data_IF_864393132261
#
_entry.id   IF_864393132261
#
_cell.length_a   1.000
_cell.length_b   1.000
_cell.length_c   1.000
_cell.angle_alpha   90.00
_cell.angle_beta   90.00
_cell.angle_gamma   90.00
#
_symmetry.space_group_name_H-M   'P 1'
#
loop_
_entity.id
_entity.type
_entity.pdbx_description
1 polymer ?
#
# COMPACT_ATOMS: atom_id res chain seq x y z
N UNK A 1 -9.09 -7.44 -6.11
CA UNK A 1 -9.54 -6.23 -7.29
C UNK A 1 -8.38 -6.03 -8.20
N UNK A 2 -8.82 -6.09 -9.83
CA UNK A 2 -8.16 -5.95 -11.00
C UNK A 2 -6.71 -5.21 -10.38
N UNK A 3 -7.18 -3.85 -10.10
CA UNK A 3 -6.14 -2.54 -10.23
C UNK A 3 -5.13 -2.34 -9.37
N UNK A 4 -5.83 -3.08 -8.09
CA UNK A 4 -4.12 -3.01 -6.71
C UNK A 4 -3.12 -4.29 -7.39
N UNK A 5 -3.92 -5.56 -7.82
CA UNK A 5 -3.10 -6.38 -8.61
C UNK A 5 -1.83 -5.83 -9.79
N UNK A 6 -2.47 -5.30 -9.70
CA UNK A 6 -1.77 -4.43 -11.57
C UNK A 6 -0.69 -3.80 -11.36
N UNK A 7 -1.26 -2.58 -10.24
CA UNK A 7 -0.31 -1.71 -9.69
C UNK A 7 0.85 -2.84 -9.08
N UNK A 8 0.38 -3.56 -8.23
CA UNK A 8 1.93 -4.01 -7.51
C UNK A 8 2.87 -5.24 -8.64
N UNK A 9 2.01 -5.60 -9.55
CA UNK A 9 3.35 -6.19 -10.71
C UNK A 9 3.62 -5.69 -11.26
N UNK A 10 3.53 -4.03 -11.72
CA UNK A 10 4.11 -3.22 -12.41
C UNK A 10 5.15 -2.90 -11.58
N UNK A 11 5.29 -2.86 -10.15
CA UNK A 11 6.53 -2.47 -9.81
C UNK A 11 7.72 -3.35 -9.32
N UNK A 12 7.22 -5.20 -9.63
CA UNK A 12 8.20 -6.13 -9.88
C UNK A 12 9.26 -5.87 -11.07
N UNK A 13 8.72 -5.03 -11.94
CA UNK A 13 9.35 -4.46 -13.44
C UNK A 13 10.22 -3.28 -12.93
N UNK A 14 10.08 -2.54 -11.98
CA UNK A 14 10.48 -0.68 -12.21
C UNK A 14 11.32 -0.51 -10.94
N UNK A 15 11.16 -1.51 -9.91
CA UNK A 15 11.96 -1.95 -8.40
C UNK A 15 12.83 -2.73 -8.09
N UNK A 16 13.62 -2.62 -6.95
CA UNK A 16 14.97 -3.86 -6.51
C UNK A 16 13.81 -4.24 -5.62
N UNK A 17 12.60 -3.21 -5.10
CA UNK A 17 12.31 -4.04 -3.83
C UNK A 17 11.07 -4.94 -4.27
N UNK A 18 11.18 -6.25 -3.92
CA UNK A 18 10.23 -7.69 -3.89
C UNK A 18 8.52 -7.29 -2.84
N UNK A 19 7.62 -6.67 -3.91
CA UNK A 19 6.58 -6.77 -3.37
C UNK A 19 5.91 -7.94 -3.20
N UNK A 20 5.05 -8.35 -2.14
CA UNK A 20 4.13 -9.53 -1.80
C UNK A 20 2.81 -8.91 -1.38
N UNK A 21 1.88 -9.60 -2.14
CA UNK A 21 0.59 -8.76 -1.70
C UNK A 21 -0.45 -10.11 -1.79
N UNK A 22 -1.23 -10.39 -0.32
CA UNK A 22 -2.19 -10.72 0.05
C UNK A 22 -3.47 -10.32 0.20
N UNK A 23 -4.45 -10.76 0.54
CA UNK A 23 -5.72 -10.65 0.03
C UNK A 23 -6.71 -11.78 0.49
N UNK A 24 -7.75 -11.59 1.75
CA UNK A 24 -9.14 -11.87 2.12
C UNK A 24 -9.69 -12.06 0.74
N UNK A 25 -9.79 -13.70 0.78
CA UNK A 25 -10.89 -14.18 -0.72
C UNK A 25 -12.34 -13.58 -0.49
N UNK A 26 -12.70 -13.70 0.69
CA UNK A 26 -13.89 -13.09 0.94
C UNK A 26 -14.16 -11.93 0.83
N UNK A 27 -13.70 -11.13 0.63
CA UNK A 27 -13.91 -9.15 0.06
C UNK A 27 -14.53 -9.19 -0.78
N UNK A 28 -15.53 -8.81 -1.02
CA UNK A 28 -16.26 -8.40 -2.52
C UNK A 28 -16.57 -6.92 -2.37
N UNK A 29 -15.41 -6.27 -3.65
CA UNK A 29 -14.79 -5.40 -3.70
C UNK A 29 -16.28 -5.06 -5.07
N UNK A 30 -17.68 -5.14 -4.39
CA UNK A 30 -18.60 -4.82 -5.72
C UNK A 30 -19.36 -4.30 -4.31
N UNK A 31 -19.29 -4.56 -2.73
CA UNK A 31 -20.06 -3.69 -1.68
C UNK A 31 -19.11 -2.56 -1.71
N UNK A 32 -18.06 -2.46 -1.89
CA UNK A 32 -17.74 -0.98 -1.59
C UNK A 32 -17.92 0.30 -2.91
N UNK A 33 -18.16 1.19 -2.48
CA UNK A 33 -18.30 2.68 -3.24
C UNK A 33 -17.02 2.64 -4.07
N UNK A 34 -17.01 2.97 -4.80
CA UNK A 34 -16.03 3.63 -6.37
C UNK A 34 -15.08 4.52 -5.36
N UNK A 35 -15.81 5.46 -4.47
CA UNK A 35 -14.76 6.43 -3.94
C UNK A 35 -14.09 5.76 -3.15
N UNK A 36 -14.19 4.77 -2.10
CA UNK A 36 -13.62 4.37 -0.97
C UNK A 36 -12.48 3.03 -2.01
N UNK A 37 -12.69 2.52 -3.12
CA UNK A 37 -11.73 1.89 -3.63
C UNK A 37 -10.45 2.75 -4.03
N UNK A 38 -11.00 3.52 -4.81
CA UNK A 38 -10.26 4.97 -5.42
C UNK A 38 -9.11 5.34 -4.33
N UNK A 39 -9.56 5.59 -3.11
CA UNK A 39 -8.51 5.95 -1.91
C UNK A 39 -8.27 5.38 -1.58
N UNK A 40 -8.49 4.04 -2.11
CA UNK A 40 -7.23 2.55 -1.02
C UNK A 40 -6.17 2.57 -2.27
N UNK A 41 -6.88 2.43 -3.52
CA UNK A 41 -5.57 2.27 -4.29
C UNK A 41 -4.59 3.81 -4.05
N UNK A 42 -5.23 4.88 -4.21
CA UNK A 42 -3.67 5.93 -3.94
C UNK A 42 -3.52 5.48 -2.80
N UNK A 43 -3.96 5.34 -1.68
CA UNK A 43 -3.39 4.85 -0.24
C UNK A 43 -1.91 3.76 -0.65
N UNK A 44 -2.37 3.04 -1.22
CA UNK A 44 -1.43 1.72 -1.50
C UNK A 44 -0.07 2.46 -2.43
N UNK A 45 -0.93 3.26 -3.37
CA UNK A 45 0.26 4.05 -4.27
C UNK A 45 1.01 4.48 -3.69
N UNK A 46 0.62 5.47 -2.94
CA UNK A 46 1.55 6.70 -2.45
C UNK A 46 2.85 5.74 -1.25
N UNK A 47 2.45 4.73 -0.46
CA UNK A 47 2.81 3.87 0.41
C UNK A 47 4.46 3.03 -0.62
N UNK A 48 3.61 2.92 -1.89
CA UNK A 48 4.59 2.12 -2.51
C UNK A 48 6.31 2.62 -3.03
N UNK A 49 5.27 4.28 -3.38
CA UNK A 49 6.12 5.56 -3.70
C UNK A 49 6.92 5.54 -2.79
N UNK A 50 6.72 5.44 -1.02
CA UNK A 50 7.23 5.82 -0.03
C UNK A 50 8.61 4.93 0.40
N UNK A 51 8.46 3.30 -0.17
CA UNK A 51 8.76 2.02 0.00
C UNK A 51 9.95 2.50 -1.00
N UNK A 52 10.02 2.88 -2.02
CA UNK A 52 11.02 3.23 -3.48
C UNK A 52 11.67 3.56 -3.13
N UNK A 53 11.28 5.30 -2.26
CA UNK A 53 12.42 6.02 -2.51
C UNK A 53 12.89 6.39 -1.03
N UNK A 54 11.99 6.03 -0.38
CA UNK A 54 12.63 6.40 1.13
C UNK A 54 13.24 5.43 2.25
N UNK A 55 12.88 4.06 1.78
CA UNK A 55 13.15 2.96 2.68
C UNK A 55 14.38 2.33 2.84
N UNK A 56 14.85 2.43 1.85
CA UNK A 56 16.14 1.03 1.79
C UNK A 56 15.26 -0.18 1.54
N UNK A 57 14.41 -0.62 1.35
CA UNK A 57 14.07 -1.78 1.75
C UNK A 57 14.40 -2.97 0.80
N UNK A 58 14.25 -4.08 0.99
CA UNK A 58 14.78 -5.11 -0.08
C UNK A 58 13.07 -5.81 -0.23
N UNK A 59 11.97 -5.91 0.69
CA UNK A 59 11.13 -6.35 0.59
C UNK A 59 9.55 -5.69 1.03
N UNK A 60 8.86 -5.47 0.78
CA UNK A 60 7.39 -4.87 1.18
C UNK A 60 6.23 -5.65 0.99
N UNK A 61 5.23 -5.75 1.83
CA UNK A 61 4.10 -6.75 1.88
C UNK A 61 3.04 -6.34 2.03
N UNK A 62 1.96 -6.25 1.57
CA UNK A 62 0.45 -5.37 1.04
C UNK A 62 -0.30 -6.66 1.37
N UNK A 63 -1.13 -6.27 2.49
CA UNK A 63 -2.23 -7.28 2.96
C UNK A 63 -3.86 -6.39 3.60
N UNK A 64 -4.48 -7.24 2.56
CA UNK A 64 -5.77 -6.65 2.95
C UNK A 64 -6.77 -7.77 3.44
N UNK A 65 -7.38 -7.63 4.55
CA UNK A 65 -8.12 -8.47 5.37
C UNK A 65 -9.55 -7.53 5.54
N UNK A 66 -10.85 -8.51 5.83
CA UNK A 66 -12.08 -7.78 6.62
C UNK A 66 -11.92 -8.44 7.85
N UNK A 67 -12.06 -7.62 8.89
CA UNK A 67 -12.03 -8.43 10.52
C UNK A 67 -14.01 -7.46 10.67
N UNK A 68 -14.62 -8.20 10.89
CA UNK A 68 -15.97 -7.89 11.21
C UNK A 68 -16.56 -6.94 10.03
N UNK A 69 -16.98 -5.59 10.25
CA UNK A 69 -17.26 -4.37 9.51
C UNK A 69 -16.22 -3.81 9.36
N UNK A 70 -14.62 -4.13 9.58
CA UNK A 70 -13.66 -3.12 9.31
C UNK A 70 -12.84 -3.68 8.18
N UNK A 71 -12.29 -3.16 7.17
CA UNK A 71 -11.44 -3.36 6.58
C UNK A 71 -10.12 -2.89 6.53
N UNK A 72 -9.16 -3.67 6.97
CA UNK A 72 -7.68 -3.37 7.65
C UNK A 72 -6.88 -3.24 6.20
N UNK A 73 -5.80 -2.61 5.82
CA UNK A 73 -4.83 -2.40 4.86
C UNK A 73 -3.10 -2.51 5.86
N UNK A 74 -2.60 -3.44 5.69
CA UNK A 74 -1.47 -3.81 6.05
C UNK A 74 -0.55 -3.42 5.36
N UNK A 75 0.59 -2.64 5.45
CA UNK A 75 1.40 -2.27 4.35
C UNK A 75 2.95 -2.25 5.06
N UNK A 76 3.82 -3.40 4.88
CA UNK A 76 5.13 -3.07 5.86
C UNK A 76 6.26 -3.81 5.21
N UNK A 77 7.49 -2.98 5.45
CA UNK A 77 9.03 -3.02 4.62
C UNK A 77 9.76 -3.35 5.79
N UNK A 78 11.10 -3.57 5.07
CA UNK A 78 12.03 -4.08 5.94
C UNK A 78 12.97 -2.98 5.93
N UNK A 79 12.61 -1.59 5.94
CA UNK A 79 13.73 -1.01 5.13
C UNK A 79 14.30 -0.03 6.79
N UNK A 80 14.87 0.84 6.72
CA UNK A 80 15.35 2.10 7.92
C UNK A 80 14.96 2.53 8.31
N UNK A 81 13.25 2.80 8.42
CA UNK A 81 12.27 3.37 8.97
C UNK A 81 12.33 5.23 8.83
N UNK A 82 11.96 5.39 9.96
CA UNK A 82 11.97 6.84 9.85
C UNK A 82 11.92 7.85 10.94
N UNK A 83 13.22 8.86 10.78
CA UNK A 83 13.52 9.45 12.09
C UNK A 83 12.68 10.30 12.81
N UNK A 84 12.00 9.92 14.13
CA UNK A 84 11.26 10.56 14.73
C UNK A 84 11.05 11.82 14.68
N UNK A 85 12.33 12.52 14.12
CA UNK A 85 12.54 14.09 14.59
C UNK A 85 12.44 15.06 14.19
N UNK A 86 12.07 14.41 12.65
CA UNK A 86 12.28 15.25 11.70
C UNK A 86 10.66 15.58 11.24
N UNK A 87 10.06 16.18 11.65
CA UNK A 87 8.45 16.71 11.06
C UNK A 87 8.70 16.95 9.93
N UNK A 88 9.10 16.61 9.00
CA UNK A 88 9.29 17.21 7.73
C UNK A 88 7.37 17.08 7.06
N UNK A 89 7.03 18.19 7.22
CA UNK A 89 5.55 18.21 6.95
C UNK A 89 5.62 17.81 4.93
N UNK A 90 5.83 16.51 4.39
CA UNK A 90 5.51 16.28 3.04
C UNK A 90 3.94 16.24 3.20
N UNK A 91 3.74 16.22 1.76
CA UNK A 91 2.28 16.16 1.18
C UNK A 91 1.59 15.05 0.68
N UNK A 92 2.03 13.81 1.21
CA UNK A 92 1.92 12.50 0.83
C UNK A 92 0.34 12.09 1.98
N UNK A 93 0.36 12.51 3.03
CA UNK A 93 -1.15 12.30 3.65
C UNK A 93 -2.01 13.32 2.95
N UNK A 94 -1.56 14.45 2.39
CA UNK A 94 -2.36 15.12 2.42
C UNK A 94 -2.87 14.37 0.80
N UNK A 95 -2.34 14.36 0.17
CA UNK A 95 -2.85 13.52 -1.20
C UNK A 95 -3.83 12.55 -1.02
N UNK A 96 -3.79 11.66 0.14
CA UNK A 96 -4.61 10.57 0.56
C UNK A 96 -6.16 11.20 0.54
#
# INVERSE_FOLDING_TARGET
DSLILNLIKHQENISAVKFKYSRDENINWSDFQNIFRINLYRIIQEAILNVNKHSNASECEIQIFQSDAIMNLFITDNGDGFEEDVQKKGIGLTNI
#
